data_IF_330814877487
#
_entry.id   IF_330814877487
#
_cell.length_a   1.000
_cell.length_b   1.000
_cell.length_c   1.000
_cell.angle_alpha   90.00
_cell.angle_beta   90.00
_cell.angle_gamma   90.00
#
_symmetry.space_group_name_H-M   'P 1'
#
loop_
_entity.id
_entity.type
_entity.pdbx_description
1 polymer ?
#
# COMPACT_ATOMS: atom_id res chain seq x y z
N UNK A 1 8.45 7.86 25.47
CA UNK A 1 8.89 6.37 25.11
C UNK A 1 8.27 5.31 24.74
N UNK A 2 7.30 5.22 25.63
CA UNK A 2 6.59 3.80 26.05
C UNK A 2 5.29 4.07 24.58
N UNK A 3 5.07 5.19 23.92
CA UNK A 3 4.59 5.52 22.41
C UNK A 3 5.48 4.29 21.62
N UNK A 4 6.99 4.60 21.67
CA UNK A 4 7.92 4.01 20.40
C UNK A 4 7.33 2.72 20.23
N UNK A 5 7.21 1.75 20.98
CA UNK A 5 7.09 0.38 20.59
C UNK A 5 5.70 0.33 19.17
N UNK A 6 4.63 0.71 20.06
CA UNK A 6 3.60 0.68 19.19
C UNK A 6 4.02 1.49 18.30
N UNK A 7 4.18 3.00 17.82
CA UNK A 7 4.78 3.48 16.15
C UNK A 7 5.74 2.65 15.71
N UNK A 8 6.85 2.31 16.13
CA UNK A 8 7.44 1.30 14.89
C UNK A 8 6.78 0.29 14.49
N UNK A 9 5.83 -0.66 15.36
CA UNK A 9 4.87 -1.83 15.11
C UNK A 9 3.38 -1.03 13.80
N UNK A 10 3.35 0.03 14.32
CA UNK A 10 2.57 0.46 12.94
C UNK A 10 3.04 1.10 11.86
N UNK A 11 4.33 1.65 12.09
CA UNK A 11 4.99 2.23 10.75
C UNK A 11 5.44 0.33 9.95
N UNK A 12 5.33 -0.37 10.67
CA UNK A 12 6.03 -1.65 10.12
C UNK A 12 4.58 -2.69 9.55
N UNK A 13 3.47 -2.08 9.67
CA UNK A 13 2.34 -2.74 9.47
C UNK A 13 2.62 -1.86 7.97
N UNK A 14 1.91 -0.66 8.20
CA UNK A 14 2.08 0.45 7.09
C UNK A 14 2.98 -0.02 5.67
N UNK A 15 4.57 0.11 6.29
CA UNK A 15 5.71 -0.30 5.26
C UNK A 15 5.12 -1.38 4.62
N UNK A 16 4.85 -2.58 5.04
CA UNK A 16 4.39 -3.90 4.43
C UNK A 16 3.44 -3.68 3.56
N UNK A 17 2.51 -3.06 4.03
CA UNK A 17 1.53 -3.14 3.14
C UNK A 17 1.78 -2.27 1.89
N UNK A 18 2.86 -1.33 2.21
CA UNK A 18 3.20 -0.21 0.94
C UNK A 18 4.05 -1.00 -0.13
N UNK A 19 4.55 -1.82 0.45
CA UNK A 19 5.49 -2.75 -0.32
C UNK A 19 4.57 -4.06 -1.23
N UNK A 20 3.90 -4.51 -0.62
CA UNK A 20 2.75 -5.47 -1.06
C UNK A 20 1.77 -4.75 -2.01
N UNK A 21 1.59 -3.34 -1.46
CA UNK A 21 0.62 -2.91 -2.70
C UNK A 21 1.57 -2.68 -4.23
N UNK A 22 3.05 -2.42 -3.52
CA UNK A 22 3.86 -1.50 -5.00
C UNK A 22 4.28 -3.25 -5.94
N UNK A 23 4.26 -4.25 -5.23
CA UNK A 23 4.35 -5.57 -6.00
C UNK A 23 3.16 -6.19 -7.01
N UNK A 24 1.85 -5.83 -6.38
CA UNK A 24 0.92 -6.16 -7.05
C UNK A 24 0.50 -5.36 -7.91
N UNK A 25 0.70 -3.86 -7.98
CA UNK A 25 0.66 -2.65 -8.70
C UNK A 25 1.28 -3.44 -10.13
N UNK A 26 2.74 -3.76 -9.81
CA UNK A 26 3.66 -3.91 -10.68
C UNK A 26 3.51 -5.05 -11.28
N UNK A 27 2.68 -5.97 -10.86
CA UNK A 27 2.95 -7.38 -11.11
C UNK A 27 1.74 -7.01 -12.56
N UNK A 28 0.42 -6.74 -12.18
CA UNK A 28 -0.94 -5.86 -12.89
C UNK A 28 -0.58 -5.41 -13.73
N UNK A 29 0.91 -4.56 -14.30
CA UNK A 29 1.32 -3.96 -15.31
C UNK A 29 1.86 -4.68 -16.27
N UNK A 30 2.48 -6.24 -15.86
CA UNK A 30 3.11 -7.11 -16.71
C UNK A 30 1.85 -8.17 -16.70
N UNK A 31 1.20 -8.51 -16.15
CA UNK A 31 0.20 -9.24 -15.79
C UNK A 31 -1.01 -9.24 -15.52
N UNK A 32 -1.94 -8.58 -16.72
CA UNK A 32 -2.96 -7.43 -16.18
C UNK A 32 -4.53 -8.41 -15.93
N UNK A 33 -4.16 -9.76 -16.37
CA UNK A 33 -5.11 -11.29 -16.14
C UNK A 33 -4.78 -11.64 -15.18
N UNK A 34 -3.70 -10.97 -14.48
CA UNK A 34 -3.84 -11.92 -12.76
C UNK A 34 -4.46 -11.52 -11.72
N UNK A 35 -5.15 -12.70 -11.91
CA UNK A 35 -6.58 -12.67 -10.29
C UNK A 35 -5.87 -12.46 -9.14
N UNK A 36 -4.68 -12.96 -9.03
CA UNK A 36 -4.27 -12.87 -7.54
C UNK A 36 -3.66 -11.69 -7.17
N UNK A 37 -2.88 -11.21 -8.04
CA UNK A 37 -2.57 -9.49 -8.13
C UNK A 37 -3.22 -8.63 -8.26
N UNK A 38 -4.63 -9.30 -8.61
CA UNK A 38 -6.00 -8.16 -8.71
C UNK A 38 -6.72 -8.26 -6.97
N UNK A 39 -6.52 -9.75 -6.58
CA UNK A 39 -7.30 -9.76 -4.88
C UNK A 39 -6.28 -9.12 -4.09
N UNK A 40 -4.96 -9.30 -4.15
CA UNK A 40 -3.74 -8.64 -3.49
C UNK A 40 -4.35 -7.07 -2.68
N UNK A 41 -4.13 -6.07 -4.37
CA UNK A 41 -4.71 -5.34 -4.47
C UNK A 41 -5.65 -4.65 -3.54
N UNK A 42 -6.71 -5.26 -3.77
CA UNK A 42 -8.27 -5.01 -3.85
C UNK A 42 -8.14 -5.23 -1.82
N UNK A 43 -7.34 -6.15 -1.60
CA UNK A 43 -7.13 -6.33 -0.20
C UNK A 43 -6.36 -5.51 0.59
N UNK A 44 -5.32 -4.96 0.38
CA UNK A 44 -4.64 -3.66 0.40
C UNK A 44 -5.09 -2.48 0.75
N UNK A 45 -5.89 -1.98 -0.70
CA UNK A 45 -6.85 -1.06 -0.49
C UNK A 45 -8.08 -1.04 0.31
N UNK A 46 -8.50 -2.01 0.75
CA UNK A 46 -9.62 -2.12 2.14
C UNK A 46 -8.71 -1.57 2.96
N UNK A 47 -7.50 -2.41 3.39
CA UNK A 47 -6.80 -1.87 4.45
C UNK A 47 -6.42 -0.41 4.36
N UNK A 48 -5.81 0.23 3.61
CA UNK A 48 -5.33 1.86 3.37
C UNK A 48 -6.72 2.42 3.97
N UNK A 49 -8.37 2.02 3.24
CA UNK A 49 -9.65 3.00 3.71
C UNK A 49 -9.93 2.70 5.00
N UNK A 50 -9.64 1.66 5.94
CA UNK A 50 -10.17 0.96 7.15
C UNK A 50 -9.78 2.03 8.16
N UNK A 51 -11.04 1.79 9.02
CA UNK A 51 -10.90 2.51 10.63
C UNK A 51 -9.67 2.13 11.05
N UNK A 52 -9.23 0.74 10.64
CA UNK A 52 -8.07 0.05 11.28
C UNK A 52 -7.08 1.22 10.97
N UNK A 53 -7.02 1.26 9.70
CA UNK A 53 -5.80 2.23 8.98
C UNK A 53 -5.42 3.79 9.81
N UNK A 54 -6.67 4.36 10.20
CA UNK A 54 -6.85 5.38 10.45
C UNK A 54 -6.35 5.50 12.15
N UNK A 55 -6.44 4.14 12.65
CA UNK A 55 -6.07 4.18 13.75
C UNK A 55 -4.38 4.14 13.90
N UNK A 56 -4.07 3.50 12.82
CA UNK A 56 -2.71 3.49 12.69
C UNK A 56 -1.74 4.48 12.80
N UNK A 57 -2.15 5.47 12.38
CA UNK A 57 -2.10 6.57 11.42
C UNK A 57 -2.67 7.67 11.34
N UNK A 58 -2.54 8.98 10.65
CA UNK A 58 -2.78 10.23 11.04
C UNK A 58 -2.49 10.68 9.16
N UNK A 59 -1.97 9.79 8.85
CA UNK A 59 -1.49 9.74 6.91
C UNK A 59 -2.85 9.60 6.33
N UNK A 60 -3.24 10.20 5.40
CA UNK A 60 -4.69 9.84 4.49
C UNK A 60 -4.37 8.61 3.73
N UNK A 61 -4.94 7.41 3.75
CA UNK A 61 -4.67 6.43 3.28
C UNK A 61 -5.14 6.50 1.91
N UNK A 62 -6.03 7.09 1.19
CA UNK A 62 -6.31 7.02 0.20
C UNK A 62 -5.77 8.10 -0.56
N UNK A 63 -4.67 9.34 -0.11
CA UNK A 63 -3.23 10.29 -0.63
C UNK A 63 -2.01 8.83 -0.67
N UNK A 64 -2.16 8.03 0.16
CA UNK A 64 -1.14 7.36 0.03
C UNK A 64 -1.16 6.23 -0.92
N UNK A 65 -2.58 5.90 -1.28
CA UNK A 65 -2.32 4.72 -2.30
C UNK A 65 -2.48 5.08 -3.50
N UNK A 66 -2.60 6.37 -3.94
CA UNK A 66 -3.36 7.13 -4.70
C UNK A 66 -1.39 7.45 -4.79
N UNK A 67 -0.72 8.02 -4.19
CA UNK A 67 0.48 8.12 -4.14
C UNK A 67 1.44 7.02 -4.38
N UNK A 68 1.11 5.90 -3.93
CA UNK A 68 2.12 4.91 -4.44
C UNK A 68 1.89 4.16 -6.15
N UNK A 69 0.41 4.66 -6.37
CA UNK A 69 0.21 3.91 -7.81
C UNK A 69 0.76 4.65 -8.73
N UNK A 70 0.95 5.93 -8.74
CA UNK A 70 2.00 7.45 -9.34
C UNK A 70 3.34 6.71 -9.36
N UNK A 71 3.55 6.48 -8.18
CA UNK A 71 5.07 5.77 -8.03
C UNK A 71 5.43 5.05 -9.14
N UNK A 72 4.68 3.86 -9.11
CA UNK A 72 4.90 3.13 -9.91
C UNK A 72 4.62 2.88 -11.24
N UNK A 73 4.11 3.46 -11.76
CA UNK A 73 3.45 4.22 -13.22
C UNK A 73 4.07 4.77 -13.30
N UNK A 74 5.34 5.91 -12.87
CA UNK A 74 5.82 6.86 -13.03
C UNK A 74 7.00 6.35 -13.56
N UNK A 75 7.74 5.27 -12.48
CA UNK A 75 8.80 4.47 -12.69
C UNK A 75 8.92 3.75 -13.91
N UNK A 76 7.60 2.70 -14.16
CA UNK A 76 7.49 2.25 -15.55
C UNK A 76 7.37 3.36 -17.17
N UNK A 77 6.79 4.05 -16.49
CA UNK A 77 7.02 5.42 -17.58
C UNK A 77 8.45 5.71 -18.13
N UNK A 78 8.94 5.83 -17.41
CA UNK A 78 10.87 6.40 -17.13
C UNK A 78 11.34 5.04 -18.10
N UNK A 79 10.82 3.98 -17.95
CA UNK A 79 11.63 3.05 -18.40
C UNK A 79 11.93 2.95 -19.83
#
# INVERSE_FOLDING_TARGET
MAVEPYEKLANAIIEQAAVDYRKALRRLQDFPDDTEAESDKKKIERFFTSVWFSILTTVDGKWLMEALAKEVFEKRGNA
#
